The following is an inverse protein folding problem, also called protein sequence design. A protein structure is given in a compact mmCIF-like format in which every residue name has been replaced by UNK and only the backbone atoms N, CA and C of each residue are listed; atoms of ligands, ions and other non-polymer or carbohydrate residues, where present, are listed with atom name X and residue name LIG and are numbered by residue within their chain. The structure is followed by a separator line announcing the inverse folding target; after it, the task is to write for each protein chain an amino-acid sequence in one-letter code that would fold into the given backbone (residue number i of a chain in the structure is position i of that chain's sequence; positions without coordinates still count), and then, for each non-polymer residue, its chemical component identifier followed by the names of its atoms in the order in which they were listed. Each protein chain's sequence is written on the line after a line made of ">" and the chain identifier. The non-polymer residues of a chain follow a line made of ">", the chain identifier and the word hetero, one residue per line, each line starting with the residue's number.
data_IF_066681129062
#
_entry.id   IF_066681129062
#
_cell.length_a   1.000
_cell.length_b   1.000
_cell.length_c   1.000
_cell.angle_alpha   90.00
_cell.angle_beta   90.00
_cell.angle_gamma   90.00
#
_symmetry.space_group_name_H-M   'P 1'
#
loop_
_entity.id
_entity.type
_entity.pdbx_description
1 polymer ?
#
# COMPACT_ATOMS: atom_id res chain seq x y z
N UNK A 1 -18.43 10.69 -28.21
CA UNK A 1 -17.90 9.35 -26.92
C UNK A 1 -17.64 9.39 -26.44
N UNK A 2 -17.22 9.26 -24.97
CA UNK A 2 -16.12 9.54 -24.11
C UNK A 2 -14.76 9.01 -24.39
N UNK A 3 -14.67 7.77 -24.88
CA UNK A 3 -13.63 6.68 -25.48
C UNK A 3 -13.43 7.20 -26.68
N UNK A 4 -13.41 8.16 -27.33
CA UNK A 4 -12.86 8.75 -28.49
C UNK A 4 -12.39 9.97 -28.28
N UNK A 5 -12.97 10.74 -27.42
CA UNK A 5 -12.43 12.04 -26.86
C UNK A 5 -11.10 11.67 -26.21
N UNK A 6 -10.67 10.89 -25.07
CA UNK A 6 -10.09 10.44 -24.46
C UNK A 6 -8.74 9.40 -24.74
N UNK A 7 -9.20 9.05 -25.97
CA UNK A 7 -8.35 8.42 -26.58
C UNK A 7 -7.43 9.50 -27.86
N UNK A 8 -8.25 10.63 -28.40
CA UNK A 8 -8.03 11.39 -29.31
C UNK A 8 -6.47 12.43 -28.39
N UNK A 9 -7.43 12.94 -27.15
CA UNK A 9 -6.58 13.49 -26.31
C UNK A 9 -5.45 12.89 -25.79
N UNK A 10 -5.16 11.87 -25.20
CA UNK A 10 -4.36 10.81 -25.03
C UNK A 10 -2.73 10.76 -25.80
N UNK A 11 -3.54 10.40 -26.85
CA UNK A 11 -2.75 10.48 -27.96
C UNK A 11 -1.56 11.43 -28.52
N UNK A 12 -2.61 12.53 -28.01
CA UNK A 12 -1.83 14.15 -28.45
C UNK A 12 -0.95 14.02 -27.79
N UNK A 13 -1.08 14.08 -25.95
CA UNK A 13 -0.03 13.87 -25.10
C UNK A 13 0.85 13.09 -25.24
N UNK A 14 0.53 11.59 -25.30
CA UNK A 14 1.71 10.97 -25.92
C UNK A 14 2.83 11.62 -26.66
N UNK A 15 2.20 11.88 -28.19
CA UNK A 15 3.02 12.48 -29.38
C UNK A 15 3.24 13.52 -28.87
N UNK A 16 3.06 14.57 -28.39
CA UNK A 16 3.97 15.52 -27.39
C UNK A 16 4.94 15.10 -26.73
N UNK A 17 5.05 14.34 -25.81
CA UNK A 17 5.88 13.79 -24.47
C UNK A 17 7.38 13.19 -24.98
N UNK A 18 6.69 11.85 -26.38
CA UNK A 18 7.91 11.35 -27.36
C UNK A 18 7.60 10.54 -26.01
N UNK A 19 6.54 9.84 -25.59
CA UNK A 19 6.70 8.49 -24.36
C UNK A 19 5.85 7.84 -25.12
N UNK A 20 6.45 6.60 -25.27
CA UNK A 20 5.80 5.25 -25.94
C UNK A 20 6.11 4.23 -25.29
N UNK A 21 6.74 4.84 -23.79
CA UNK A 21 7.19 3.62 -23.22
C UNK A 21 6.57 2.89 -22.13
N UNK A 22 5.00 2.28 -22.70
CA UNK A 22 4.16 1.62 -22.36
C UNK A 22 2.84 1.01 -23.63
N UNK A 23 3.23 0.04 -23.49
CA UNK A 23 2.62 -0.12 -25.54
C UNK A 23 0.93 -0.24 -25.02
N UNK A 24 0.64 -0.61 -23.91
CA UNK A 24 -1.11 -0.22 -23.85
C UNK A 24 -2.05 0.74 -23.40
N UNK A 25 -1.09 2.01 -23.73
CA UNK A 25 -1.91 3.69 -22.78
C UNK A 25 -3.19 3.48 -23.29
N UNK A 26 -3.34 3.76 -24.86
CA UNK A 26 -4.49 3.66 -26.08
C UNK A 26 -5.50 2.74 -25.38
N UNK A 27 -5.22 1.54 -24.98
CA UNK A 27 -6.14 0.59 -24.79
C UNK A 27 -6.43 0.59 -23.55
N UNK A 28 -5.84 0.96 -22.56
CA UNK A 28 -6.56 1.36 -21.17
C UNK A 28 -7.26 2.55 -21.00
N UNK A 29 -7.30 3.44 -21.69
CA UNK A 29 -7.86 4.73 -21.27
C UNK A 29 -8.98 4.36 -22.40
N UNK A 30 -9.43 4.05 -23.76
CA UNK A 30 -10.59 3.05 -23.72
C UNK A 30 -11.57 2.44 -23.11
N UNK A 31 -10.71 1.10 -22.42
CA UNK A 31 -11.13 0.52 -21.61
C UNK A 31 -12.01 1.07 -20.04
N UNK A 32 -10.88 2.03 -19.55
CA UNK A 32 -11.84 3.09 -18.58
C UNK A 32 -12.99 3.82 -19.02
N UNK A 33 -12.52 4.68 -20.19
CA UNK A 33 -13.38 5.44 -20.80
C UNK A 33 -14.91 4.78 -20.69
N UNK A 34 -15.07 3.26 -21.16
CA UNK A 34 -16.34 2.71 -21.64
C UNK A 34 -16.76 1.91 -20.74
N UNK A 35 -15.91 1.59 -19.63
CA UNK A 35 -16.25 1.64 -18.29
C UNK A 35 -17.27 2.33 -17.49
N UNK A 36 -16.48 3.90 -17.46
CA UNK A 36 -17.24 5.16 -16.80
C UNK A 36 -18.56 5.54 -17.47
N UNK A 37 -18.39 5.53 -18.85
CA UNK A 37 -19.68 5.74 -19.61
C UNK A 37 -20.74 4.30 -19.33
N UNK A 38 -20.12 3.31 -18.70
CA UNK A 38 -22.02 2.41 -18.75
C UNK A 38 -22.34 2.35 -17.33
N UNK A 39 -21.43 2.08 -16.78
CA UNK A 39 -21.40 2.03 -15.18
C UNK A 39 -21.18 0.87 -14.51
N UNK A 40 -20.20 -0.03 -15.67
CA UNK A 40 -20.50 -1.61 -15.39
C UNK A 40 -19.07 -1.33 -14.75
N UNK A 41 -18.77 -2.75 -14.24
CA UNK A 41 -17.75 -3.47 -13.96
C UNK A 41 -16.56 -3.63 -14.75
N UNK A 42 -15.35 -3.49 -14.66
CA UNK A 42 -14.35 -3.61 -14.97
C UNK A 42 -12.94 -3.78 -14.17
N UNK A 43 -12.23 -5.38 -14.54
CA UNK A 43 -11.19 -5.77 -14.16
C UNK A 43 -10.06 -5.47 -15.00
N UNK A 44 -9.25 -5.11 -15.08
CA UNK A 44 -8.27 -4.98 -16.14
C UNK A 44 -6.26 -5.07 -15.23
N UNK A 45 -6.02 -6.22 -15.68
CA UNK A 45 -4.91 -6.59 -15.26
C UNK A 45 -3.49 -5.85 -15.67
N UNK A 46 -2.15 -5.43 -15.27
CA UNK A 46 -1.44 -5.45 -15.58
C UNK A 46 -0.89 -6.63 -15.39
N UNK A 47 0.59 -6.85 -16.40
CA UNK A 47 2.04 -6.91 -16.21
C UNK A 47 2.22 -7.20 -15.42
N UNK A 48 3.32 -7.71 -14.38
CA UNK A 48 3.64 -7.63 -13.20
C UNK A 48 4.84 -6.58 -13.74
N UNK A 49 5.42 -5.62 -12.54
CA UNK A 49 6.90 -4.42 -13.19
C UNK A 49 6.05 -3.68 -14.39
N UNK A 50 4.58 -3.60 -14.69
CA UNK A 50 4.12 -2.43 -15.95
C UNK A 50 5.31 -0.74 -15.16
N UNK A 51 5.40 -0.40 -16.34
CA UNK A 51 5.91 1.23 -16.28
C UNK A 51 4.69 2.10 -15.68
N UNK A 52 5.15 2.42 -14.63
CA UNK A 52 3.93 3.27 -13.99
C UNK A 52 3.58 4.71 -14.67
N UNK A 53 4.29 4.74 -16.29
CA UNK A 53 3.35 5.76 -16.86
C UNK A 53 1.68 5.30 -17.70
N UNK A 54 1.21 4.03 -17.14
CA UNK A 54 0.48 3.27 -17.14
C UNK A 54 -0.86 4.59 -16.85
N UNK A 55 -0.78 5.45 -15.54
CA UNK A 55 -1.72 6.18 -14.78
C UNK A 55 -2.02 7.01 -15.27
N UNK A 56 -1.29 7.74 -16.92
CA UNK A 56 -2.01 8.67 -17.88
C UNK A 56 -3.14 8.38 -18.22
N UNK A 57 -3.20 7.17 -18.82
CA UNK A 57 -4.21 5.75 -19.65
C UNK A 57 -5.35 5.98 -18.76
N UNK A 58 -5.43 6.04 -17.50
CA UNK A 58 -5.98 5.96 -16.51
C UNK A 58 -6.36 7.40 -16.25
N UNK A 59 -6.07 8.42 -16.46
CA UNK A 59 -6.15 9.73 -15.40
C UNK A 59 -7.27 10.42 -16.92
N UNK A 60 -6.61 10.22 -17.82
CA UNK A 60 -7.35 11.28 -18.71
C UNK A 60 -8.48 11.08 -18.88
N UNK A 61 -9.42 9.90 -19.21
CA UNK A 61 -10.93 9.60 -19.35
C UNK A 61 -11.46 10.12 -17.91
N UNK A 62 -10.89 9.85 -17.00
CA UNK A 62 -11.52 10.05 -15.66
C UNK A 62 -11.25 12.08 -15.49
N UNK A 63 -10.69 12.66 -16.28
CA UNK A 63 -10.32 14.19 -16.72
C UNK A 63 -11.80 14.79 -17.83
N UNK A 64 -12.17 13.88 -18.62
CA UNK A 64 -13.53 13.92 -19.39
C UNK A 64 -14.95 13.17 -18.86
N UNK A 65 -15.01 12.18 -17.72
CA UNK A 65 -15.97 11.98 -16.97
C UNK A 65 -17.18 12.56 -17.10
N UNK A 66 -17.99 12.70 -17.25
CA UNK A 66 -19.49 13.42 -17.30
C UNK A 66 -20.21 12.58 -15.93
N UNK A 67 -20.47 12.17 -15.49
CA UNK A 67 -20.28 11.14 -14.40
C UNK A 67 -19.53 11.44 -12.91
N UNK A 68 -20.19 11.20 -11.81
CA UNK A 68 -19.31 11.64 -10.55
C UNK A 68 -18.21 10.36 -10.32
N UNK A 69 -17.25 10.55 -10.18
CA UNK A 69 -16.16 9.64 -9.73
C UNK A 69 -14.73 9.45 -8.61
N UNK A 70 -14.65 8.64 -7.64
CA UNK A 70 -14.29 8.74 -7.20
C UNK A 70 -12.70 7.79 -7.38
N UNK A 71 -11.50 8.21 -6.76
CA UNK A 71 -10.56 7.86 -7.23
C UNK A 71 -9.50 7.57 -5.89
N UNK A 72 -9.58 6.15 -5.81
CA UNK A 72 -9.46 5.60 -4.40
C UNK A 72 -7.68 4.88 -4.07
N UNK A 73 -7.03 5.42 -3.62
CA UNK A 73 -5.65 5.44 -3.58
C UNK A 73 -4.81 5.46 -2.69
N UNK A 74 -3.62 4.46 -2.04
CA UNK A 74 -2.39 4.57 -1.02
C UNK A 74 -1.91 5.60 -1.51
N UNK A 75 -0.97 6.03 -0.32
CA UNK A 75 -0.71 7.52 -0.07
C UNK A 75 0.41 7.16 -0.66
N UNK A 76 1.45 6.75 -1.24
CA UNK A 76 2.58 6.54 -2.37
C UNK A 76 1.99 7.00 -3.77
N UNK A 77 0.98 6.28 -4.14
CA UNK A 77 0.34 6.90 -5.15
C UNK A 77 -0.45 8.48 -5.22
N UNK A 78 -1.03 8.66 -4.24
CA UNK A 78 -1.58 9.68 -3.81
C UNK A 78 -0.44 11.12 -4.23
N UNK A 79 0.85 10.46 -3.68
CA UNK A 79 1.87 11.87 -3.73
C UNK A 79 2.43 11.94 -4.80
N UNK A 80 2.42 10.58 -5.69
CA UNK A 80 2.83 10.78 -7.05
C UNK A 80 2.01 11.35 -7.84
N UNK A 81 0.80 11.43 -8.01
CA UNK A 81 -0.57 12.03 -8.55
C UNK A 81 -0.57 13.47 -8.34
N UNK A 82 -0.30 13.97 -6.76
CA UNK A 82 -0.36 15.24 -6.83
C UNK A 82 0.65 15.50 -7.15
N UNK A 83 2.33 14.79 -7.37
CA UNK A 83 3.56 16.43 -7.26
C UNK A 83 3.72 15.50 -8.75
N UNK A 84 3.47 14.64 -9.38
CA UNK A 84 4.12 14.63 -10.83
C UNK A 84 2.97 13.81 -11.64
N UNK A 85 1.80 14.03 -11.66
CA UNK A 85 1.09 13.52 -12.76
C UNK A 85 -0.26 14.52 -13.44
N UNK A 86 -0.35 15.46 -12.21
CA UNK A 86 -1.39 16.28 -11.98
C UNK A 86 -0.65 16.78 -12.72
N UNK A 87 0.76 17.98 -11.96
CA UNK A 87 0.73 19.44 -13.08
C UNK A 87 1.74 19.16 -14.47
N UNK A 88 1.67 17.76 -14.57
CA UNK A 88 2.19 16.92 -16.04
C UNK A 88 0.95 17.02 -16.97
N UNK A 89 -0.42 16.98 -16.59
CA UNK A 89 -1.76 16.29 -17.12
C UNK A 89 -2.27 18.40 -17.24
N UNK A 90 -1.81 19.04 -16.43
CA UNK A 90 -1.76 20.77 -16.42
C UNK A 90 -1.18 21.39 -17.44
N UNK A 91 -0.02 21.08 -17.74
CA UNK A 91 1.08 21.48 -18.40
C UNK A 91 0.87 20.92 -19.65
N UNK A 92 -0.23 20.06 -19.87
CA UNK A 92 -0.75 19.27 -21.16
C UNK A 92 -1.95 20.18 -21.70
N UNK A 93 -3.27 20.76 -20.68
CA UNK A 93 -3.85 21.13 -20.94
C UNK A 93 -5.04 20.30 -20.83
N UNK A 94 -4.98 19.41 -20.22
CA UNK A 94 -5.92 18.80 -19.22
C UNK A 94 -6.12 19.02 -17.63
N UNK A 95 -7.69 19.68 -17.86
CA UNK A 95 -7.92 20.53 -16.57
C UNK A 95 -8.70 18.98 -16.02
N UNK A 96 -8.19 18.92 -14.75
CA UNK A 96 -8.71 17.70 -13.96
C UNK A 96 -9.04 18.15 -12.67
N UNK A 97 -10.10 18.82 -12.32
CA UNK A 97 -10.26 19.44 -10.77
C UNK A 97 -10.61 17.91 -9.89
N UNK A 98 -9.55 17.99 -8.83
CA UNK A 98 -10.13 17.55 -7.80
C UNK A 98 -10.30 17.68 -6.73
N UNK A 99 -10.95 17.18 -5.87
CA UNK A 99 -11.48 17.22 -4.73
C UNK A 99 -10.58 16.07 -3.28
N UNK A 100 -10.27 16.60 -2.42
CA UNK A 100 -9.37 16.00 -1.37
C UNK A 100 -9.93 15.57 0.11
N UNK A 101 -9.71 14.54 0.82
CA UNK A 101 -10.25 14.08 1.80
C UNK A 101 -11.97 13.55 1.99
N UNK A 102 -11.97 13.77 2.93
CA UNK A 102 -13.42 12.82 3.54
C UNK A 102 -14.43 13.58 3.24
N UNK A 103 -14.36 15.44 3.38
CA UNK A 103 -15.94 15.96 3.31
C UNK A 103 -16.23 15.97 1.59
N UNK A 104 -17.38 15.78 1.78
CA UNK A 104 -18.37 15.58 0.25
C UNK A 104 -17.83 16.36 -0.79
N UNK A 105 -16.97 15.52 -2.13
CA UNK A 105 -17.01 16.60 -3.38
C UNK A 105 -17.77 17.12 -4.00
N UNK A 106 -17.88 18.18 -4.86
CA UNK A 106 -18.90 18.73 -5.42
C UNK A 106 -19.19 17.27 -6.47
N UNK A 107 -19.95 17.08 -7.39
CA UNK A 107 -20.49 16.24 -8.56
C UNK A 107 -19.52 16.58 -9.53
N UNK A 108 -18.75 17.38 -9.84
CA UNK A 108 -18.19 18.14 -11.22
C UNK A 108 -16.77 17.47 -11.34
N UNK A 109 -16.34 17.04 -9.75
CA UNK A 109 -14.72 17.00 -9.32
C UNK A 109 -14.83 15.67 -8.84
N UNK A 110 -13.27 14.90 -9.56
CA UNK A 110 -12.71 13.98 -8.86
C UNK A 110 -12.39 13.88 -7.67
N UNK A 111 -13.06 13.04 -6.93
CA UNK A 111 -12.70 12.99 -5.28
C UNK A 111 -11.82 11.86 -5.25
N UNK A 112 -10.83 12.57 -4.99
CA UNK A 112 -9.33 11.81 -4.63
C UNK A 112 -9.05 11.07 -3.16
N UNK A 113 -9.22 9.83 -2.72
CA UNK A 113 -9.54 8.85 -1.55
C UNK A 113 -8.65 8.49 -1.33
N UNK A 114 -7.76 8.64 0.31
CA UNK A 114 -7.16 7.14 0.67
C UNK A 114 -8.29 6.40 1.39
N UNK A 115 -7.96 4.83 1.36
CA UNK A 115 -8.49 3.64 1.46
C UNK A 115 -9.49 3.93 3.55
N UNK A 116 -9.12 4.44 3.80
CA UNK A 116 -9.77 5.14 5.26
C UNK A 116 -11.11 6.28 5.03
N UNK A 117 -10.57 7.36 4.16
CA UNK A 117 -11.36 7.76 3.61
C UNK A 117 -12.44 7.21 3.53
N UNK A 118 -12.58 6.39 2.16
CA UNK A 118 -13.55 5.67 1.25
C UNK A 118 -14.47 5.09 2.45
N UNK A 119 -13.10 4.32 3.22
CA UNK A 119 -14.36 3.91 4.29
C UNK A 119 -15.41 4.46 5.17
N UNK A 120 -15.33 5.85 5.58
CA UNK A 120 -15.70 6.75 6.42
C UNK A 120 -16.74 7.50 5.25
N UNK A 121 -16.68 7.49 4.32
CA UNK A 121 -17.34 8.13 3.13
C UNK A 121 -18.57 7.15 3.35
N UNK A 122 -18.25 6.28 2.91
CA UNK A 122 -18.77 4.89 2.27
C UNK A 122 -19.78 4.58 3.59
N UNK A 123 -19.77 4.44 5.00
CA UNK A 123 -20.22 4.15 6.10
C UNK A 123 -20.79 5.31 6.84
N UNK A 124 -20.94 6.64 5.80
CA UNK A 124 -21.94 7.65 6.14
C UNK A 124 -22.79 7.99 5.27
N UNK A 125 -22.57 7.22 4.10
CA UNK A 125 -23.67 7.10 2.86
C UNK A 125 -23.14 8.66 1.94
N UNK A 126 -22.32 9.15 2.48
CA UNK A 126 -21.74 10.16 1.45
C UNK A 126 -20.98 10.06 -0.05
N UNK A 127 -20.97 8.92 0.00
CA UNK A 127 -20.12 8.16 -1.29
C UNK A 127 -21.58 8.27 -2.23
N UNK A 128 -22.48 8.06 -2.76
CA UNK A 128 -23.54 8.58 -3.21
C UNK A 128 -23.22 7.65 -4.18
N UNK A 129 -23.87 7.67 -5.22
CA UNK A 129 -23.76 6.89 -6.34
C UNK A 129 -22.32 6.88 -7.18
N UNK A 130 -21.28 7.72 -6.90
CA UNK A 130 -19.70 7.48 -7.57
C UNK A 130 -19.78 6.22 -8.14
N UNK A 131 -18.80 6.17 -9.38
CA UNK A 131 -18.48 5.09 -9.82
C UNK A 131 -16.53 5.36 -8.80
N UNK A 132 -16.38 3.55 -8.41
CA UNK A 132 -14.92 3.70 -8.30
C UNK A 132 -14.05 3.46 -9.04
N UNK A 133 -12.52 4.39 -8.98
CA UNK A 133 -11.41 3.81 -9.92
C UNK A 133 -10.66 3.70 -8.76
N UNK A 134 -10.28 2.35 -8.87
CA UNK A 134 -9.52 2.04 -7.27
C UNK A 134 -7.57 1.36 -8.98
N UNK A 135 -6.43 1.93 -8.75
CA UNK A 135 -5.76 1.41 -9.22
C UNK A 135 -4.97 0.86 -8.12
N UNK A 136 -3.53 0.01 -8.61
CA UNK A 136 -3.33 -1.11 -7.73
C UNK A 136 -4.00 -2.22 -6.74
N UNK A 137 -4.87 -2.28 -7.79
CA UNK A 137 -6.15 -3.01 -6.94
C UNK A 137 -5.42 -4.56 -6.09
N UNK A 138 -4.23 -4.74 -6.58
CA UNK A 138 -3.63 -5.94 -6.14
C UNK A 138 -3.19 -5.72 -4.39
N UNK A 139 -3.25 -4.74 -4.13
CA UNK A 139 -2.81 -3.92 -2.78
C UNK A 139 -4.20 -4.05 -2.25
N UNK A 140 -5.15 -3.98 -2.53
CA UNK A 140 -6.59 -3.07 -2.47
C UNK A 140 -6.83 -3.99 -0.76
N UNK A 141 -6.64 -4.90 -0.39
CA UNK A 141 -6.53 -5.60 0.60
C UNK A 141 -5.75 -5.61 1.52
N UNK A 142 -4.65 -5.37 1.40
CA UNK A 142 -3.43 -4.99 2.45
C UNK A 142 -4.16 -3.54 3.11
N UNK A 143 -4.12 -2.61 1.77
CA UNK A 143 -4.95 -1.20 2.55
C UNK A 143 -5.90 -1.26 3.15
N UNK A 144 -7.01 -1.72 2.75
CA UNK A 144 -8.22 -1.65 3.35
C UNK A 144 -7.56 -2.33 4.88
N UNK A 145 -7.01 -3.13 4.87
CA UNK A 145 -6.52 -3.76 6.48
C UNK A 145 -5.88 -2.88 7.21
N UNK A 146 -5.13 -1.99 6.72
CA UNK A 146 -4.41 -0.83 7.40
C UNK A 146 -5.52 0.05 7.82
N UNK A 147 -5.68 0.35 7.08
CA UNK A 147 -6.86 1.34 6.94
C UNK A 147 -8.16 0.95 8.24
N UNK A 148 -8.54 0.26 8.32
CA UNK A 148 -9.38 -0.55 9.52
C UNK A 148 -8.75 -0.83 10.31
N UNK A 149 -7.25 -0.87 10.24
CA UNK A 149 -6.58 -1.53 11.84
C UNK A 149 -6.57 -0.33 12.74
N UNK A 150 -7.35 -0.82 13.91
CA UNK A 150 -7.26 -0.23 14.94
C UNK A 150 -5.97 -0.39 15.97
N UNK A 151 -4.94 1.09 16.69
CA UNK A 151 -4.20 0.60 17.68
C UNK A 151 -4.25 1.74 18.67
N UNK A 152 -4.24 0.99 20.05
CA UNK A 152 -4.01 1.38 21.06
C UNK A 152 -3.01 1.63 21.66
N UNK A 153 -2.07 3.33 22.01
CA UNK A 153 -1.01 3.47 22.06
C UNK A 153 -1.06 3.38 24.31
N UNK A 154 0.00 3.53 25.19
CA UNK A 154 -0.03 4.00 26.21
C UNK A 154 -0.46 5.70 26.78
N UNK A 155 -0.84 6.69 25.50
CA UNK A 155 -1.16 6.97 25.88
C UNK A 155 -2.59 7.59 25.96
N UNK A 156 -3.69 6.95 24.97
CA UNK A 156 -4.60 6.72 24.60
C UNK A 156 -5.61 5.71 26.17
N UNK A 157 -4.83 4.92 26.92
CA UNK A 157 -5.09 4.86 28.07
C UNK A 157 -5.12 5.58 29.09
N UNK A 158 -4.11 6.69 29.56
CA UNK A 158 -4.44 7.84 30.24
C UNK A 158 -5.74 8.52 29.79
N UNK A 159 -5.64 8.80 28.45
CA UNK A 159 -6.86 9.78 27.72
C UNK A 159 -8.15 8.96 28.23
N UNK A 160 -8.36 8.09 28.21
CA UNK A 160 -9.64 7.10 28.30
C UNK A 160 -9.61 7.16 30.11
N UNK A 161 -8.76 6.95 30.58
CA UNK A 161 -9.12 7.29 32.21
C UNK A 161 -9.61 8.58 32.42
N UNK A 162 -8.74 9.23 31.75
CA UNK A 162 -9.17 10.88 32.24
C UNK A 162 -10.44 11.22 31.64
N UNK A 163 -10.75 10.76 30.69
CA UNK A 163 -12.67 10.76 30.18
C UNK A 163 -13.69 10.21 31.38
N UNK A 164 -12.97 9.18 31.95
CA UNK A 164 -13.94 8.04 32.27
C UNK A 164 -13.39 8.06 33.98
N UNK A 165 -13.60 9.03 35.00
CA UNK A 165 -12.49 8.83 36.36
C UNK A 165 -13.23 7.98 37.16
N UNK A 166 -15.02 8.18 37.06
CA UNK A 166 -15.07 6.54 37.68
C UNK A 166 -15.11 5.39 37.57
N UNK A 167 -14.46 5.25 36.36
CA UNK A 167 -13.83 3.85 35.93
C UNK A 167 -12.64 3.61 36.02
N UNK A 168 -11.89 4.44 36.35
CA UNK A 168 -10.53 4.59 36.38
C UNK A 168 -9.86 3.23 37.52
N UNK A 169 -10.24 2.92 38.82
CA UNK A 169 -9.62 1.63 39.14
C UNK A 169 -9.95 0.72 38.18
N UNK A 170 -11.05 0.25 37.89
CA UNK A 170 -11.27 -0.90 36.95
C UNK A 170 -10.37 -1.14 35.65
N UNK A 171 -10.26 0.42 35.13
CA UNK A 171 -9.22 0.73 33.92
C UNK A 171 -7.87 0.30 34.49
N UNK A 172 -7.20 0.88 35.48
CA UNK A 172 -5.94 0.54 35.66
C UNK A 172 -5.93 -0.67 36.16
N UNK A 173 -6.90 -1.59 36.86
CA UNK A 173 -6.31 -3.10 37.58
C UNK A 173 -6.64 -3.93 35.95
N UNK A 174 -7.37 -3.80 34.77
CA UNK A 174 -7.48 -4.35 33.66
C UNK A 174 -6.20 -4.38 32.51
N UNK A 175 -5.53 -2.99 32.71
CA UNK A 175 -4.47 -2.64 31.74
C UNK A 175 -3.13 -3.00 32.49
N UNK A 176 -3.11 -2.90 33.81
CA UNK A 176 -2.31 -4.49 34.78
C UNK A 176 -2.43 -5.85 34.55
N UNK A 177 -3.29 -6.06 34.66
CA UNK A 177 -4.02 -7.29 33.63
C UNK A 177 -3.02 -7.73 32.69
N UNK A 178 -3.67 -6.76 31.98
CA UNK A 178 -2.96 -7.00 30.17
C UNK A 178 -1.84 -7.14 30.05
N UNK A 179 -1.22 -6.05 31.04
CA UNK A 179 0.50 -5.99 31.04
C UNK A 179 1.13 -6.85 31.32
N UNK A 180 0.53 -7.69 32.02
CA UNK A 180 1.19 -8.74 32.89
C UNK A 180 1.26 -9.78 32.04
N UNK A 181 0.02 -9.87 31.55
CA UNK A 181 -0.19 -11.20 29.90
C UNK A 181 0.80 -10.92 28.93
N UNK A 182 0.92 -9.69 28.44
CA UNK A 182 1.82 -9.36 27.76
C UNK A 182 3.27 -9.38 27.81
N UNK A 183 3.72 -9.01 29.04
CA UNK A 183 5.47 -9.01 29.46
C UNK A 183 5.85 -10.63 29.74
N UNK A 184 4.94 -11.07 30.25
CA UNK A 184 5.34 -12.39 30.64
C UNK A 184 5.59 -13.44 28.95
N UNK A 185 4.91 -13.32 28.36
CA UNK A 185 5.03 -13.59 27.13
C UNK A 185 6.73 -14.35 26.74
N UNK A 186 6.99 -15.14 26.06
CA UNK A 186 8.04 -15.68 25.62
C UNK A 186 8.93 -14.17 24.73
N UNK A 187 10.13 -14.04 24.56
CA UNK A 187 10.35 -12.79 23.39
C UNK A 187 10.16 -13.70 22.24
N UNK A 188 8.79 -13.07 21.29
CA UNK A 188 9.09 -12.96 20.10
C UNK A 188 10.14 -12.63 19.01
N UNK A 189 11.02 -12.65 18.19
CA UNK A 189 11.68 -12.10 17.61
C UNK A 189 11.40 -10.25 16.91
N UNK A 190 10.26 -10.55 16.70
CA UNK A 190 8.84 -9.49 16.07
C UNK A 190 8.34 -8.71 17.72
N UNK A 191 8.43 -9.18 18.50
CA UNK A 191 8.31 -8.46 20.00
C UNK A 191 6.56 -8.77 19.83
N UNK A 192 6.06 -9.54 18.95
CA UNK A 192 4.34 -9.60 19.07
C UNK A 192 3.93 -10.34 20.14
N UNK A 193 3.04 -10.53 20.68
CA UNK A 193 2.36 -11.20 21.55
C UNK A 193 0.57 -11.41 20.82
N UNK A 194 0.11 -12.58 20.52
CA UNK A 194 -1.02 -12.72 20.26
C UNK A 194 -1.92 -12.57 21.45
N UNK A 195 -2.85 -11.93 21.15
CA UNK A 195 -3.74 -11.79 22.04
C UNK A 195 -5.00 -12.70 22.49
N UNK A 196 -5.45 -13.76 23.22
CA UNK A 196 -6.67 -15.10 22.62
C UNK A 196 -7.83 -13.75 23.39
N UNK A 197 -8.77 -14.26 22.24
CA UNK A 197 -10.40 -13.96 23.20
C UNK A 197 -10.55 -13.52 24.56
N UNK A 198 -10.36 -14.60 25.35
CA UNK A 198 -10.82 -14.38 26.69
C UNK A 198 -9.58 -13.31 27.31
N UNK A 199 -8.58 -13.08 27.32
CA UNK A 199 -7.42 -11.90 27.97
C UNK A 199 -8.43 -10.65 26.93
N UNK A 200 -9.32 -10.64 26.49
CA UNK A 200 -9.71 -9.09 26.10
C UNK A 200 -11.54 -8.81 26.58
N UNK A 201 -11.72 -10.14 26.62
CA UNK A 201 -13.00 -10.19 26.68
C UNK A 201 -13.46 -8.87 28.38
N UNK A 202 -12.75 -9.40 28.86
CA UNK A 202 -13.46 -7.96 30.51
C UNK A 202 -13.05 -7.04 30.01
N UNK A 203 -11.63 -6.86 29.66
CA UNK A 203 -12.04 -5.06 28.87
C UNK A 203 -13.27 -4.89 27.96
N UNK A 204 -13.43 -5.28 26.78
CA UNK A 204 -14.62 -5.60 25.93
C UNK A 204 -15.86 -5.26 26.44
N UNK A 205 -16.23 -6.11 27.45
CA UNK A 205 -17.17 -6.22 28.52
C UNK A 205 -17.24 -4.90 28.63
N UNK A 206 -16.10 -4.18 29.42
CA UNK A 206 -16.49 -2.86 30.32
C UNK A 206 -16.53 -1.49 29.42
N UNK A 207 -15.86 -1.66 28.44
CA UNK A 207 -15.70 -0.50 27.69
C UNK A 207 -17.57 -0.35 26.90
N UNK A 208 -18.04 -1.10 26.92
CA UNK A 208 -19.39 -1.69 26.08
C UNK A 208 -20.00 -1.17 27.11
N UNK A 209 -19.79 -1.07 28.76
CA UNK A 209 -20.82 -0.46 29.49
C UNK A 209 -20.42 1.05 29.64
N UNK A 210 -19.56 1.55 29.05
CA UNK A 210 -18.84 3.12 29.33
C UNK A 210 -18.92 3.85 28.21
N UNK A 211 -20.19 3.83 27.31
CA UNK A 211 -20.31 4.69 26.09
C UNK A 211 -20.73 5.58 26.81
N UNK A 212 -20.52 7.20 25.75
CA UNK A 212 -19.84 7.21 24.51
C UNK A 212 -18.53 6.91 24.88
N UNK A 213 -17.54 6.42 23.87
CA UNK A 213 -16.09 6.39 24.46
C UNK A 213 -15.16 7.12 23.15
N UNK A 214 -14.18 8.06 24.04
CA UNK A 214 -13.28 8.83 23.02
C UNK A 214 -12.80 7.97 22.11
N UNK A 215 -12.21 8.42 21.11
CA UNK A 215 -11.50 7.68 19.64
C UNK A 215 -9.58 7.30 20.20
N UNK A 216 -9.41 6.35 20.49
CA UNK A 216 -9.03 5.44 19.39
C UNK A 216 -10.29 4.48 19.91
N UNK A 217 -10.90 4.12 21.12
CA UNK A 217 -11.50 3.21 21.97
C UNK A 217 -12.54 2.77 21.11
N UNK A 218 -13.41 4.27 20.95
CA UNK A 218 -14.75 3.92 20.27
C UNK A 218 -14.51 2.65 19.02
N UNK A 219 -13.46 2.84 18.00
CA UNK A 219 -12.90 2.54 16.80
C UNK A 219 -12.66 0.78 17.63
N UNK A 220 -11.94 0.63 18.61
CA UNK A 220 -11.62 -0.64 18.83
C UNK A 220 -12.74 -1.92 19.18
N UNK A 221 -14.08 -0.62 20.03
CA UNK A 221 -15.07 -1.93 20.57
C UNK A 221 -15.97 -2.49 19.23
N UNK A 222 -15.88 -1.50 18.08
CA UNK A 222 -16.89 -1.66 17.26
C UNK A 222 -15.97 -2.88 16.31
N UNK A 223 -14.67 -2.85 16.06
CA UNK A 223 -13.42 -3.73 15.52
C UNK A 223 -13.90 -4.68 16.31
N UNK A 224 -15.28 -5.46 16.44
CA UNK A 224 -15.16 -6.99 17.26
C UNK A 224 -16.12 -7.59 15.88
N UNK A 225 -15.26 -9.51 16.46
CA UNK A 225 -16.37 -10.16 15.88
C UNK A 225 -15.18 -11.24 15.34
N UNK A 226 -15.55 -12.39 15.01
CA UNK A 226 -15.23 -14.12 14.17
C UNK A 226 -13.55 -13.08 13.50
N UNK A 227 -14.22 -12.48 12.59
CA UNK A 227 -13.40 -12.07 11.42
C UNK A 227 -11.93 -11.28 12.26
N UNK A 228 -11.79 -10.45 13.18
CA UNK A 228 -10.89 -10.21 13.56
C UNK A 228 -10.12 -10.46 14.74
N UNK A 229 -8.56 -10.17 14.46
CA UNK A 229 -7.54 -10.30 15.08
C UNK A 229 -6.92 -9.38 16.39
N UNK A 230 -6.56 -9.80 17.55
CA UNK A 230 -5.83 -8.89 18.19
C UNK A 230 -4.45 -9.17 18.50
N UNK A 231 -3.38 -8.74 18.32
CA UNK A 231 -2.00 -8.68 19.30
C UNK A 231 -1.73 -7.36 20.08
N UNK A 232 -0.42 -7.60 20.76
CA UNK A 232 0.02 -6.68 21.33
C UNK A 232 1.86 -6.32 20.80
N UNK A 233 2.05 -5.54 20.46
CA UNK A 233 3.58 -5.00 20.42
C UNK A 233 4.35 -4.49 21.59
N UNK A 234 5.05 -5.00 21.95
CA UNK A 234 6.26 -4.72 23.08
C UNK A 234 7.79 -3.65 22.45
N UNK A 235 7.68 -2.52 23.07
CA UNK A 235 9.03 -1.78 23.18
C UNK A 235 9.66 -2.49 24.32
N UNK A 236 10.76 -3.41 23.97
CA UNK A 236 11.74 -4.17 24.91
C UNK A 236 12.58 -2.93 25.73
N UNK A 237 12.88 -1.58 25.38
CA UNK A 237 13.21 -0.59 25.89
C UNK A 237 12.90 0.45 26.56
N UNK A 238 11.48 0.72 26.47
CA UNK A 238 10.89 1.37 26.98
C UNK A 238 9.19 0.45 28.16
N UNK A 239 9.36 -0.60 27.87
CA UNK A 239 8.71 -1.56 28.80
C UNK A 239 7.34 -1.19 28.08
N UNK A 240 6.86 -0.21 27.16
CA UNK A 240 6.07 -0.22 26.53
C UNK A 240 5.04 -1.30 25.52
N UNK A 241 3.97 -0.98 26.08
CA UNK A 241 3.34 -1.96 24.71
C UNK A 241 1.85 -1.42 24.34
N UNK A 242 1.36 -1.97 23.45
CA UNK A 242 0.30 -1.11 22.35
C UNK A 242 -0.06 -2.35 21.65
N UNK A 243 -1.55 -2.18 22.16
CA UNK A 243 -2.93 -3.22 21.06
C UNK A 243 -3.34 -2.61 19.85
N UNK A 244 -3.03 -3.79 19.39
CA UNK A 244 -3.63 -3.69 17.72
C UNK A 244 -4.65 -4.66 17.87
N UNK A 245 -5.35 -4.18 16.53
CA UNK A 245 -6.59 -5.24 16.02
C UNK A 245 -6.75 -4.65 14.26
N UNK A 246 -7.32 -5.99 13.63
CA UNK A 246 -7.72 -5.66 12.25
C UNK A 246 -7.92 -7.10 11.94
N UNK A 247 -9.17 -6.56 10.77
CA UNK A 247 -9.71 -7.79 10.01
C UNK A 247 -8.71 -8.95 9.38
N UNK A 248 -9.26 -10.12 9.42
CA UNK A 248 -8.73 -11.28 8.52
C UNK A 248 -8.66 -11.16 7.47
N UNK A 249 -10.08 -10.92 6.82
CA UNK A 249 -10.81 -10.74 5.61
C UNK A 249 -11.40 -9.34 5.21
N UNK A 250 -10.97 -8.43 5.14
CA UNK A 250 -11.32 -6.78 5.13
C UNK A 250 -12.17 -6.86 3.98
N UNK A 251 -11.94 -7.93 3.06
CA UNK A 251 -13.01 -7.87 1.52
C UNK A 251 -14.40 -7.97 2.32
N UNK A 252 -14.17 -9.03 3.28
CA UNK A 252 -15.74 -9.03 3.52
C UNK A 252 -16.68 -8.01 4.45
N UNK A 253 -15.62 -6.75 4.99
CA UNK A 253 -15.86 -6.15 5.86
C UNK A 253 -16.47 -4.79 4.92
N UNK A 254 -16.15 -4.90 3.75
CA UNK A 254 -16.86 -4.41 2.63
C UNK A 254 -17.66 -4.74 1.89
N UNK A 255 -18.48 -6.17 1.66
CA UNK A 255 -19.56 -6.15 1.03
C UNK A 255 -20.22 -5.30 0.81
N UNK A 256 -21.01 -4.99 -0.58
CA UNK A 256 -21.89 -4.06 -0.42
C UNK A 256 -21.11 -2.80 -1.02
N UNK A 257 -19.85 -2.46 -1.10
CA UNK A 257 -18.98 -1.22 -1.39
C UNK A 257 -19.59 -0.93 -2.73
N UNK A 258 -19.17 -2.06 -3.60
CA UNK A 258 -19.74 -2.03 -5.25
C UNK A 258 -21.06 -2.10 -5.49
N UNK A 259 -21.85 -2.84 -4.75
CA UNK A 259 -23.71 -2.62 -5.01
C UNK A 259 -24.20 -1.38 -5.82
N UNK A 260 -24.50 -1.70 -7.43
CA UNK A 260 -25.49 -0.61 -7.59
C UNK A 260 -24.38 0.50 -8.05
N UNK A 261 -22.75 0.20 -8.35
CA UNK A 261 -22.26 1.10 -8.45
C UNK A 261 -21.39 0.86 -9.48
N UNK A 262 -20.88 1.15 -10.86
CA UNK A 262 -19.54 1.01 -11.61
C UNK A 262 -18.47 0.86 -10.99
N UNK A 263 -17.33 0.09 -11.10
CA UNK A 263 -16.53 0.44 -10.63
C UNK A 263 -15.14 -0.17 -11.85
N UNK A 264 -13.59 0.39 -11.58
CA UNK A 264 -12.78 0.09 -12.45
C UNK A 264 -11.35 -0.22 -11.65
N UNK A 265 -11.07 -1.64 -11.91
CA UNK A 265 -10.03 -1.91 -10.97
C UNK A 265 -8.89 -2.27 -11.77
N UNK A 266 -8.01 -1.68 -11.36
CA UNK A 266 -7.21 -1.73 -12.24
C UNK A 266 -5.78 -2.36 -11.23
N UNK A 267 -4.58 -3.04 -11.98
CA UNK A 267 -3.37 -3.48 -11.14
C UNK A 267 -2.97 -4.66 -11.32
N UNK A 268 -1.39 -5.24 -10.92
CA UNK A 268 -1.16 -6.53 -10.89
C UNK A 268 -1.62 -8.02 -10.46
N UNK A 269 -3.08 -8.22 -10.84
CA UNK A 269 -3.92 -9.19 -10.24
C UNK A 269 -3.78 -9.96 -10.66
N UNK A 270 -3.57 -11.26 -9.99
CA UNK A 270 -3.19 -12.96 -10.64
C UNK A 270 -4.54 -13.02 -11.47
N UNK A 271 -3.87 -14.08 -12.15
CA UNK A 271 -4.63 -14.84 -13.53
C UNK A 271 -5.11 -16.00 -12.10
N UNK A 272 -7.01 -16.09 -12.31
CA UNK A 272 -7.76 -17.26 -12.18
C UNK A 272 -7.13 -18.23 -12.74
N UNK A 273 -6.50 -19.48 -12.48
CA UNK A 273 -6.37 -20.51 -13.14
C UNK A 273 -7.94 -21.33 -12.81
N UNK A 274 -8.88 -21.69 -13.74
CA UNK A 274 -9.81 -22.16 -13.95
C UNK A 274 -9.55 -23.37 -13.52
N UNK A 275 -9.61 -24.39 -12.65
CA UNK A 275 -9.27 -25.56 -12.53
C UNK A 275 -8.80 -25.99 -10.99
N UNK A 276 -8.05 -25.26 -10.38
CA UNK A 276 -7.14 -25.83 -9.08
C UNK A 276 -8.04 -25.32 -7.95
N UNK A 277 -8.67 -25.98 -7.46
CA UNK A 277 -9.75 -25.57 -6.29
C UNK A 277 -8.99 -25.40 -4.66
N UNK A 278 -7.31 -25.13 -4.73
CA UNK A 278 -6.66 -24.86 -4.09
C UNK A 278 -5.96 -23.45 -3.80
N UNK A 279 -6.85 -22.02 -3.37
CA UNK A 279 -6.21 -21.24 -3.60
C UNK A 279 -5.22 -21.34 -2.37
N UNK A 280 -3.99 -20.75 -2.90
CA UNK A 280 -2.69 -20.38 -2.47
C UNK A 280 -3.20 -19.48 -0.94
N UNK A 281 -2.56 -19.48 -0.25
CA UNK A 281 -3.12 -17.96 0.94
C UNK A 281 -1.50 -17.72 0.23
N UNK A 282 -2.03 -16.17 -0.35
CA UNK A 282 -1.03 -15.06 -0.81
C UNK A 282 -1.83 -14.22 -1.79
N UNK A 283 -1.97 -13.38 -1.13
CA UNK A 283 -2.31 -11.91 -1.73
C UNK A 283 -2.90 -11.94 -3.00
N UNK A 284 -4.35 -11.57 -3.20
CA UNK A 284 -5.22 -11.75 -4.14
C UNK A 284 -6.52 -12.10 -3.96
N UNK A 285 -7.33 -10.98 -4.59
CA UNK A 285 -9.20 -11.32 -4.13
C UNK A 285 -9.41 -12.08 -5.24
N UNK A 286 -10.53 -12.56 -4.81
CA UNK A 286 -11.15 -13.18 -6.33
C UNK A 286 -11.92 -12.17 -7.30
N UNK A 287 -12.86 -12.88 -7.87
CA UNK A 287 -13.82 -11.87 -8.80
C UNK A 287 -15.05 -12.00 -7.46
N UNK A 288 -15.29 -13.04 -6.94
CA UNK A 288 -16.60 -12.92 -5.70
C UNK A 288 -16.45 -11.98 -4.78
N UNK A 289 -14.91 -11.98 -4.30
CA UNK A 289 -14.99 -11.12 -2.87
C UNK A 289 -15.33 -10.07 -2.70
N UNK A 290 -15.51 -9.18 -3.79
CA UNK A 290 -16.03 -7.63 -3.86
C UNK A 290 -17.31 -7.47 -4.18
N UNK A 291 -17.94 -8.53 -4.46
CA UNK A 291 -19.56 -8.48 -5.18
C UNK A 291 -19.46 -7.86 -6.54
N UNK A 292 -18.45 -8.08 -7.45
CA UNK A 292 -18.59 -7.53 -8.51
C UNK A 292 -19.42 -8.64 -9.82
N UNK A 293 -20.19 -7.85 -10.31
CA UNK A 293 -21.35 -8.12 -10.81
C UNK A 293 -21.17 -8.68 -12.58
N UNK A 294 -20.48 -9.31 -12.80
CA UNK A 294 -20.55 -9.92 -13.99
C UNK A 294 -18.90 -8.80 -15.02
N UNK A 295 -17.99 -8.70 -14.26
CA UNK A 295 -17.50 -8.14 -14.67
C UNK A 295 -16.33 -8.28 -16.11
N UNK A 296 -16.09 -7.05 -16.81
CA UNK A 296 -15.49 -7.05 -17.86
C UNK A 296 -13.74 -7.35 -17.56
N UNK A 297 -13.23 -8.31 -17.87
CA UNK A 297 -11.90 -8.40 -17.68
C UNK A 297 -10.99 -8.36 -18.70
N UNK A 298 -9.81 -8.03 -18.45
CA UNK A 298 -9.20 -7.40 -19.49
C UNK A 298 -7.99 -7.77 -18.81
N UNK A 299 -6.89 -8.62 -20.15
CA UNK A 299 -5.75 -8.55 -19.76
C UNK A 299 -4.76 -7.87 -20.73
N UNK A 300 -4.19 -6.32 -20.14
CA UNK A 300 -2.77 -5.70 -20.63
C UNK A 300 -1.82 -6.17 -20.06
N UNK A 301 -1.46 -7.47 -20.72
CA UNK A 301 0.05 -8.30 -20.36
C UNK A 301 0.58 -7.64 -21.68
N UNK A 302 2.38 -7.57 -21.34
CA UNK A 302 3.39 -7.52 -22.06
C UNK A 302 4.01 -8.71 -22.08
N UNK A 303 4.60 -9.34 -23.27
CA UNK A 303 5.14 -10.49 -23.53
C UNK A 303 6.03 -10.79 -22.38
N UNK A 304 6.42 -12.16 -21.94
CA UNK A 304 7.87 -11.57 -21.41
C UNK A 304 9.22 -11.45 -21.60
N UNK A 305 9.94 -11.02 -20.66
CA UNK A 305 11.38 -10.37 -21.18
C UNK A 305 11.76 -11.62 -22.18
N UNK A 306 12.57 -10.87 -23.01
CA UNK A 306 13.11 -11.82 -24.51
C UNK A 306 14.33 -12.52 -23.86
N UNK A 307 15.07 -11.36 -22.65
CA UNK A 307 16.61 -11.90 -21.76
C UNK A 307 15.75 -11.69 -20.28
N UNK A 308 16.27 -13.17 -19.70
CA UNK A 308 15.90 -13.45 -18.26
C UNK A 308 17.08 -12.32 -17.74
N UNK A 309 16.60 -11.81 -16.90
CA UNK A 309 17.68 -10.71 -15.17
C UNK A 309 18.36 -11.82 -15.12
N UNK A 310 19.46 -11.78 -15.15
CA UNK A 310 20.64 -12.54 -14.56
C UNK A 310 20.33 -12.71 -12.55
N UNK A 311 20.03 -13.81 -12.06
CA UNK A 311 20.01 -13.70 -10.58
C UNK A 311 21.15 -14.64 -10.38
N UNK A 312 22.00 -13.78 -9.16
CA UNK A 312 23.18 -14.02 -8.45
C UNK A 312 22.33 -14.56 -6.72
N UNK A 313 22.71 -15.77 -6.46
CA UNK A 313 22.77 -16.06 -5.71
C UNK A 313 23.94 -16.71 -4.52
N UNK A 314 24.56 -16.38 -3.96
CA UNK A 314 25.63 -16.95 -3.68
C UNK A 314 24.78 -18.46 -2.06
N UNK A 315 25.64 -19.44 -2.76
CA UNK A 315 25.40 -20.72 -2.30
C UNK A 315 25.50 -20.75 -0.68
N UNK A 316 26.62 -20.32 -0.15
CA UNK A 316 26.88 -20.39 1.51
C UNK A 316 27.17 -19.20 1.86
N UNK A 317 25.77 -18.56 2.10
CA UNK A 317 25.70 -17.37 2.88
C UNK A 317 25.11 -17.74 4.04
N UNK A 318 25.93 -16.91 5.26
CA UNK A 318 25.27 -16.97 6.78
C UNK A 318 23.77 -16.95 6.69
N UNK A 319 23.14 -17.37 7.64
CA UNK A 319 21.61 -17.44 7.62
C UNK A 319 21.33 -15.15 8.76
N UNK A 320 20.52 -14.80 7.93
CA UNK A 320 20.13 -13.24 8.38
C UNK A 320 20.30 -13.21 9.91
N UNK A 321 20.21 -14.06 10.95
CA UNK A 321 20.12 -13.93 12.31
C UNK A 321 21.35 -14.69 12.41
N UNK A 322 22.26 -14.48 11.72
CA UNK A 322 24.02 -14.86 12.06
C UNK A 322 24.70 -13.99 12.48
N UNK A 323 25.46 -13.94 13.51
CA UNK A 323 26.41 -12.41 13.96
C UNK A 323 27.28 -12.28 12.45
N UNK A 324 27.66 -13.34 11.56
CA UNK A 324 28.42 -13.02 10.41
C UNK A 324 27.51 -12.50 9.20
N UNK A 325 26.53 -12.46 9.30
CA UNK A 325 25.82 -12.17 8.39
C UNK A 325 26.10 -11.24 7.52
N UNK A 326 26.44 -9.26 8.58
CA UNK A 326 26.35 -8.32 7.91
C UNK A 326 27.78 -8.13 7.51
N UNK A 327 28.76 -8.90 7.86
CA UNK A 327 30.27 -8.86 7.72
C UNK A 327 30.00 -9.48 5.96
N UNK A 328 29.42 -10.48 5.88
CA UNK A 328 29.83 -11.42 5.15
C UNK A 328 28.46 -10.39 3.54
N UNK A 329 27.71 -9.69 3.98
CA UNK A 329 27.03 -9.23 3.13
C UNK A 329 27.41 -8.08 2.55
N UNK A 330 28.46 -7.04 3.75
CA UNK A 330 29.28 -6.65 3.13
C UNK A 330 31.07 -6.59 2.17
N UNK A 331 31.26 -7.80 2.49
CA UNK A 331 32.18 -8.56 1.94
C UNK A 331 31.76 -8.63 0.03
N UNK A 332 30.42 -9.13 0.02
CA UNK A 332 29.68 -9.73 -1.44
C UNK A 332 29.54 -7.93 -1.90
N UNK A 333 29.32 -7.52 -1.18
CA UNK A 333 28.53 -6.15 -1.78
C UNK A 333 29.92 -4.96 -2.43
N UNK A 334 30.84 -5.22 -1.82
CA UNK A 334 32.62 -5.11 -2.48
C UNK A 334 32.47 -5.32 -3.42
N UNK A 335 32.83 -6.94 -3.48
CA UNK A 335 32.84 -7.49 -4.62
C UNK A 335 32.01 -7.30 -6.06
N UNK A 336 30.56 -6.99 -5.67
CA UNK A 336 30.17 -6.70 -7.13
C UNK A 336 30.33 -5.23 -7.33
N UNK A 337 30.18 -4.48 -6.29
CA UNK A 337 30.81 -2.89 -6.66
C UNK A 337 32.07 -2.47 -7.05
N UNK A 338 33.30 -3.83 -7.04
CA UNK A 338 34.07 -3.56 -8.14
C UNK A 338 34.12 -4.54 -9.36
N UNK A 339 33.34 -5.58 -9.60
CA UNK A 339 33.43 -6.11 -10.88
C UNK A 339 32.69 -5.50 -11.85
N UNK A 340 31.64 -4.33 -11.60
CA UNK A 340 31.12 -3.21 -12.67
C UNK A 340 30.67 -2.25 -12.34
N UNK A 341 31.35 -1.24 -13.58
CA UNK A 341 30.86 -0.17 -13.57
C UNK A 341 29.48 0.77 -13.48
N UNK A 342 29.11 1.53 -12.84
CA UNK A 342 27.93 1.91 -12.76
C UNK A 342 26.88 1.97 -11.25
N UNK A 343 25.64 2.49 -11.50
CA UNK A 343 24.94 2.29 -10.51
C UNK A 343 24.59 1.23 -9.76
N UNK A 344 24.93 1.04 -8.36
CA UNK A 344 24.32 -0.44 -7.15
C UNK A 344 23.77 0.06 -6.76
N UNK A 345 22.52 -0.60 -6.61
CA UNK A 345 21.52 -0.31 -5.40
C UNK A 345 21.65 -1.71 -4.38
N UNK A 346 21.45 -1.06 -3.05
CA UNK A 346 21.93 -2.13 -1.93
C UNK A 346 20.38 -2.38 -1.23
N UNK A 347 19.72 -2.68 -1.49
CA UNK A 347 18.56 -3.31 -0.45
C UNK A 347 18.08 -3.82 0.64
N UNK A 348 17.77 -3.15 1.97
CA UNK A 348 17.98 -3.81 3.15
C UNK A 348 17.05 -2.46 4.56
N UNK A 349 15.67 -3.55 4.24
CA UNK A 349 15.14 -3.04 5.38
C UNK A 349 15.73 -2.43 7.14
N UNK A 350 16.16 -3.44 7.31
CA UNK A 350 16.71 -3.47 8.69
C UNK A 350 17.66 -2.06 8.43
N UNK A 351 17.35 -1.13 9.36
CA UNK A 351 17.82 0.16 9.36
C UNK A 351 19.36 -0.18 10.16
N UNK A 352 19.26 -0.42 11.38
CA UNK A 352 20.88 -0.80 11.83
C UNK A 352 21.64 -1.60 10.61
N UNK A 353 21.57 -2.36 10.09
CA UNK A 353 22.46 -2.93 9.15
C UNK A 353 22.40 -2.53 7.88
N UNK A 354 21.40 -1.56 7.71
CA UNK A 354 21.63 -0.75 6.38
C UNK A 354 22.55 0.95 6.17
N UNK A 355 22.67 1.21 7.88
CA UNK A 355 23.64 2.31 7.96
C UNK A 355 24.77 1.38 8.20
N UNK A 356 25.47 0.30 9.18
CA UNK A 356 26.29 -0.11 8.66
C UNK A 356 27.18 -1.17 7.56
N UNK A 357 26.36 -0.91 6.79
CA UNK A 357 26.70 -1.64 5.37
C UNK A 357 26.94 -0.08 4.49
N UNK A 358 26.33 1.06 4.87
CA UNK A 358 26.48 1.99 4.06
C UNK A 358 27.76 2.61 4.60
N UNK A 359 28.22 2.42 6.12
CA UNK A 359 29.24 3.30 6.23
C UNK A 359 30.26 2.41 6.10
N UNK A 360 30.01 1.14 6.13
CA UNK A 360 31.52 0.18 5.76
C UNK A 360 31.86 0.20 4.25
N UNK A 361 30.27 0.49 3.28
CA UNK A 361 30.96 0.62 2.35
C UNK A 361 31.64 1.70 1.59
N UNK A 362 31.10 3.55 2.50
CA UNK A 362 31.83 4.44 2.43
C UNK A 362 33.25 4.78 3.04
N UNK A 363 33.44 3.84 3.99
CA UNK A 363 34.84 3.62 4.53
C UNK A 363 35.67 3.27 3.05
N UNK A 364 35.42 2.96 2.43
CA UNK A 364 36.07 2.20 1.46
C UNK A 364 35.92 2.97 -0.09
N UNK A 365 34.77 3.64 -0.42
CA UNK A 365 34.08 3.96 -1.68
C UNK A 365 34.30 5.45 -1.88
N UNK A 366 34.24 5.89 -0.69
CA UNK A 366 33.92 7.47 -0.15
C UNK A 366 33.02 8.08 -0.60
N UNK A 367 32.78 9.23 -1.17
CA UNK A 367 31.67 9.86 -1.26
C UNK A 367 30.39 9.37 -2.16
N UNK A 368 30.90 8.17 -3.03
CA UNK A 368 30.56 7.63 -4.22
C UNK A 368 29.07 6.81 -3.46
N UNK A 369 29.35 6.51 -2.11
CA UNK A 369 28.30 5.73 -1.26
C UNK A 369 27.05 6.67 -0.50
N UNK A 370 26.08 6.62 -1.07
CA UNK A 370 24.99 7.53 -0.31
C UNK A 370 23.99 6.91 0.41
N UNK A 371 23.58 6.94 1.45
CA UNK A 371 21.90 6.66 2.04
C UNK A 371 21.03 6.86 1.31
N UNK A 372 20.23 6.14 0.82
CA UNK A 372 18.94 7.21 0.51
C UNK A 372 19.00 8.19 -0.58
N UNK A 373 20.05 8.12 -1.40
CA UNK A 373 20.54 9.37 -2.21
C UNK A 373 19.99 9.87 -3.53
N UNK A 374 19.24 10.42 -3.96
CA UNK A 374 18.46 10.28 -5.21
C UNK A 374 18.66 10.95 -6.32
N UNK A 375 20.74 11.66 -5.77
CA UNK A 375 21.31 12.03 -6.69
C UNK A 375 22.92 11.55 -6.85
N UNK A 376 23.04 10.36 -7.03
CA UNK A 376 24.16 9.12 -6.84
C UNK A 376 24.96 9.86 -7.95
N UNK A 377 26.45 9.68 -7.97
CA UNK A 377 27.29 9.85 -9.10
C UNK A 377 26.98 8.73 -10.16
N UNK A 378 27.80 8.54 -11.00
CA UNK A 378 27.23 7.93 -12.19
C UNK A 378 27.82 6.46 -11.87
N UNK A 379 28.70 6.25 -11.28
CA UNK A 379 29.50 4.73 -10.39
C UNK A 379 29.16 4.69 -8.83
N UNK A 380 27.82 5.35 -8.46
CA UNK A 380 27.33 5.49 -7.08
C UNK A 380 27.22 3.67 -6.44
N UNK A 381 26.71 4.07 -5.52
CA UNK A 381 26.15 3.15 -4.45
C UNK A 381 25.24 3.94 -3.47
N UNK A 382 23.70 2.93 -3.75
CA UNK A 382 23.24 3.85 -2.85
C UNK A 382 22.35 2.61 -1.65
N UNK A 383 22.16 3.06 -0.83
CA UNK A 383 22.10 1.99 0.13
C UNK A 383 20.63 2.29 0.66
N UNK A 384 19.28 1.58 0.43
CA UNK A 384 18.30 2.28 0.89
C UNK A 384 17.10 1.08 1.32
N UNK A 385 16.03 1.42 1.93
CA UNK A 385 14.70 0.29 2.09
C UNK A 385 14.00 0.07 0.72
N UNK A 386 13.54 -1.08 0.71
CA UNK A 386 12.47 -1.45 -0.14
C UNK A 386 11.72 -0.24 -0.37
N UNK A 387 11.00 0.57 0.88
CA UNK A 387 9.87 1.26 0.51
C UNK A 387 10.74 2.31 -0.18
N UNK A 388 11.94 3.02 0.38
CA UNK A 388 12.11 4.24 -0.36
C UNK A 388 12.36 4.27 -1.71
N UNK A 389 13.36 2.62 -2.18
CA UNK A 389 13.49 2.46 -3.62
C UNK A 389 12.13 2.46 -4.22
N UNK A 390 11.15 2.04 -4.14
CA UNK A 390 9.95 2.20 -4.78
C UNK A 390 9.24 3.64 -4.95
N UNK A 391 9.13 4.26 -3.98
CA UNK A 391 9.38 5.81 -4.23
C UNK A 391 10.36 6.16 -5.41
N UNK A 392 11.50 6.13 -5.20
CA UNK A 392 12.17 6.98 -5.58
C UNK A 392 12.99 6.76 -7.22
N UNK A 393 12.36 4.91 -7.61
CA UNK A 393 13.72 4.37 -8.73
C UNK A 393 13.46 5.13 -9.53
N UNK A 394 12.32 5.81 -10.34
CA UNK A 394 12.31 6.65 -11.49
C UNK A 394 13.10 7.69 -11.14
N UNK A 395 13.44 8.46 -10.55
CA UNK A 395 14.74 9.60 -10.14
C UNK A 395 16.25 9.51 -10.63
N UNK A 396 15.80 7.90 -10.13
CA UNK A 396 17.32 7.54 -10.23
C UNK A 396 17.78 7.07 -12.05
N UNK A 397 19.28 7.22 -12.28
CA UNK A 397 19.86 6.49 -13.04
C UNK A 397 19.72 4.61 -13.29
N UNK A 398 18.91 3.75 -14.35
CA UNK A 398 19.35 3.09 -14.15
C UNK A 398 20.38 1.95 -13.69
N UNK A 399 20.09 1.22 -12.78
CA UNK A 399 21.00 0.51 -12.19
C UNK A 399 21.92 -0.44 -12.68
N UNK A 400 22.99 -0.64 -12.22
CA UNK A 400 23.60 -2.02 -13.51
C UNK A 400 23.27 -3.50 -13.01
N UNK A 401 23.15 -2.96 -11.31
CA UNK A 401 23.09 -3.73 -10.76
C UNK A 401 22.37 -4.18 -9.31
N UNK A 402 21.22 -4.38 -8.94
CA UNK A 402 20.90 -4.46 -7.39
C UNK A 402 21.07 -5.43 -6.62
N UNK A 403 21.06 -5.41 -5.29
CA UNK A 403 21.32 -6.39 -4.22
C UNK A 403 20.17 -6.09 -3.13
N UNK A 404 19.81 -7.38 -3.39
CA UNK A 404 18.75 -7.46 -1.61
C UNK A 404 19.23 -8.36 -0.77
N UNK A 405 18.81 -8.00 0.84
CA UNK A 405 19.31 -8.90 1.67
C UNK A 405 18.13 -8.47 2.97
#
# INVERSE_FOLDING_TARGET
>A
MLEARAHLQLKALLAREGLERWPHHLTLCRLVGRSLRRGDHTLIRLAAGSDPSWLIGLLVPLSLAGSPVALVVGESLRQRLLQREWPRLRAAGVDLRCWEGADPAPQTHLWLLSHRELLQVWRQGTLGNRQLVIPQAELLQDLLREAMAVRIEPADWDSLRRALPLAEPSLLALHGRLGRRVLAQPRHPEHLVALAPEDEAPLRQLLALLTPLPEPWSHWLRASGPGWTSWATVDPALLHWQLHRQPLAPLAEVEGLLQGRGAVLVGELPRSSAGSGRWREGHGFGEGDLGLQAPVVVDLGDPPLADPIPLYCPVRQPLPNSPHFGDHLLDQCRRLVLAQAGLTVVLVDDPALRLDLASGLAAEFGSRVGHACTAPEANGVVCASWSWWLENQERLPLPVQVVVA
#
